data_IF_908908851995
#
_entry.id   IF_908908851995
#
_cell.length_a   1.000
_cell.length_b   1.000
_cell.length_c   1.000
_cell.angle_alpha   90.00
_cell.angle_beta   90.00
_cell.angle_gamma   90.00
#
_symmetry.space_group_name_H-M   'P 1'
#
loop_
_entity.id
_entity.type
_entity.pdbx_description
1 polymer ?
#
# COMPACT_ATOMS: atom_id res chain seq x y z
N UNK A 1 -9.33 0.92 19.62
CA UNK A 1 -9.02 1.18 18.31
C UNK A 1 -7.63 1.06 18.21
N UNK A 2 -6.24 2.42 18.36
CA UNK A 2 -5.26 2.35 18.44
C UNK A 2 -4.55 1.33 19.11
N UNK A 3 -4.71 1.52 20.11
CA UNK A 3 -4.15 0.43 21.52
C UNK A 3 -4.53 -1.50 20.71
N UNK A 4 -5.85 -1.96 20.14
CA UNK A 4 -5.47 -3.15 19.64
C UNK A 4 -4.81 -3.14 18.55
N UNK A 5 -4.33 -2.23 17.92
CA UNK A 5 -2.86 -2.16 16.95
C UNK A 5 -1.74 -2.43 17.30
N UNK A 6 -1.65 -2.05 18.58
CA UNK A 6 -0.71 -1.61 19.02
C UNK A 6 0.35 -1.19 18.30
N UNK A 7 1.08 -0.18 19.55
CA UNK A 7 2.14 1.04 18.91
C UNK A 7 3.36 0.46 18.44
N UNK A 8 4.24 0.77 17.07
CA UNK A 8 3.87 2.13 16.21
C UNK A 8 2.56 1.98 15.36
N UNK A 9 1.69 2.50 15.35
CA UNK A 9 0.84 2.95 14.24
C UNK A 9 0.82 4.11 12.59
N UNK A 10 0.38 3.42 11.56
CA UNK A 10 0.21 4.65 10.84
C UNK A 10 -1.20 4.99 10.85
N UNK A 11 -1.49 6.71 10.90
CA UNK A 11 -2.51 7.21 10.21
C UNK A 11 -2.57 7.89 8.89
N UNK A 12 -3.77 7.58 7.88
CA UNK A 12 -3.92 7.58 6.60
C UNK A 12 -4.68 8.26 5.87
N UNK A 13 -4.94 9.45 5.61
CA UNK A 13 -6.30 9.80 5.34
C UNK A 13 -6.25 8.86 3.49
N UNK A 14 -7.66 8.43 3.54
CA UNK A 14 -8.34 7.95 2.33
C UNK A 14 -8.19 8.51 0.92
N UNK A 15 -7.97 9.56 1.24
CA UNK A 15 -7.92 10.57 0.02
C UNK A 15 -6.45 11.42 -0.18
N UNK A 16 -5.97 10.85 0.64
CA UNK A 16 -4.73 11.36 0.54
C UNK A 16 -3.80 11.00 -0.67
N UNK A 17 -2.94 11.50 -1.65
CA UNK A 17 -1.85 11.33 -2.66
C UNK A 17 -0.79 12.07 -2.71
N UNK A 18 0.65 11.60 -2.86
CA UNK A 18 1.57 11.47 -3.08
C UNK A 18 2.52 11.78 -1.59
N UNK A 19 2.15 10.69 -0.53
CA UNK A 19 2.55 11.03 0.54
C UNK A 19 2.12 12.60 2.23
N UNK A 20 0.69 12.95 0.93
CA UNK A 20 -0.21 13.56 1.62
C UNK A 20 -1.02 12.93 2.65
N UNK A 21 -1.47 13.37 3.87
CA UNK A 21 -2.46 13.04 5.14
C UNK A 21 -1.90 11.70 5.68
N UNK A 22 -0.49 11.40 5.47
CA UNK A 22 0.05 10.34 6.16
C UNK A 22 0.66 10.58 7.36
N UNK A 23 0.82 10.09 8.23
CA UNK A 23 1.61 9.97 9.67
C UNK A 23 1.87 8.89 10.25
N UNK A 24 3.37 8.87 10.84
CA UNK A 24 4.10 7.41 11.80
C UNK A 24 3.89 8.06 13.40
N UNK A 25 3.18 6.95 14.25
CA UNK A 25 2.73 6.91 15.46
C UNK A 25 3.39 6.22 15.79
N UNK A 26 4.78 6.64 16.81
CA UNK A 26 5.12 6.03 17.54
C UNK A 26 4.75 5.37 18.95
N UNK A 27 3.68 6.22 19.51
CA UNK A 27 3.31 6.33 21.47
C UNK A 27 2.36 6.85 21.37
N UNK A 28 1.22 6.91 22.25
CA UNK A 28 0.21 7.31 22.27
C UNK A 28 -0.21 8.63 22.41
N UNK A 29 0.73 8.82 23.23
CA UNK A 29 0.71 10.43 23.73
C UNK A 29 0.41 11.52 22.20
N UNK A 30 1.13 10.82 20.90
CA UNK A 30 1.33 11.76 19.86
C UNK A 30 0.26 11.57 18.87
N UNK A 31 -0.83 10.68 19.58
CA UNK A 31 -1.72 10.50 18.17
C UNK A 31 -2.04 11.57 18.21
N UNK A 32 -3.44 12.32 19.30
CA UNK A 32 -3.95 13.29 18.72
C UNK A 32 -3.26 14.66 18.09
N UNK A 33 -2.01 14.76 18.36
CA UNK A 33 -1.61 15.97 17.61
C UNK A 33 -1.71 15.46 16.06
N UNK A 34 -0.86 13.92 15.35
CA UNK A 34 -0.62 13.44 14.16
C UNK A 34 -2.10 13.44 13.52
N UNK A 35 -3.30 13.05 14.10
CA UNK A 35 -4.56 12.83 13.51
C UNK A 35 -5.10 14.14 13.34
N UNK A 36 -4.85 15.47 13.87
CA UNK A 36 -5.54 16.63 14.10
C UNK A 36 -4.57 17.31 12.89
N UNK A 37 -3.26 16.85 12.86
CA UNK A 37 -2.34 17.50 11.43
C UNK A 37 -3.18 16.78 10.07
N UNK A 38 -3.54 15.62 10.00
CA UNK A 38 -4.38 15.14 9.19
C UNK A 38 -5.40 15.73 8.83
N UNK A 39 -6.60 15.85 9.31
CA UNK A 39 -7.87 16.54 9.15
C UNK A 39 -7.20 17.94 7.93
N UNK A 40 -6.26 18.76 9.34
CA UNK A 40 -6.09 19.74 8.88
C UNK A 40 -4.99 19.62 7.39
N UNK A 41 -4.80 18.32 6.52
CA UNK A 41 -3.79 18.12 5.45
C UNK A 41 -4.83 18.02 4.45
N UNK A 42 -5.91 17.07 4.62
CA UNK A 42 -6.78 16.45 3.98
C UNK A 42 -8.30 16.90 4.69
N UNK A 43 -8.67 17.85 4.61
CA UNK A 43 -10.11 18.28 5.26
C UNK A 43 -11.38 17.14 4.61
N UNK A 44 -11.69 16.57 5.63
CA UNK A 44 -13.78 15.73 5.26
C UNK A 44 -13.10 14.12 4.73
N UNK A 45 -11.29 14.03 4.37
CA UNK A 45 -11.42 12.76 4.33
C UNK A 45 -11.39 11.73 5.48
N UNK A 46 -12.12 10.55 4.96
CA UNK A 46 -11.95 9.69 6.07
C UNK A 46 -10.43 9.02 6.34
N UNK A 47 -10.25 8.71 7.75
CA UNK A 47 -8.87 8.46 8.08
C UNK A 47 -9.22 7.36 8.78
N UNK A 48 -7.73 6.57 8.57
CA UNK A 48 -7.70 4.88 8.46
C UNK A 48 -6.08 4.51 9.88
N UNK A 49 -6.85 4.13 10.47
CA UNK A 49 -5.26 3.75 11.44
C UNK A 49 -5.06 2.16 11.03
N UNK A 50 -4.11 1.76 11.08
CA UNK A 50 -2.90 0.76 10.67
C UNK A 50 -1.44 0.59 11.41
N UNK A 51 -1.43 -0.56 11.03
CA UNK A 51 -0.06 -1.31 11.63
C UNK A 51 0.96 -1.07 11.04
N UNK A 52 1.93 -0.13 11.73
CA UNK A 52 3.51 -0.15 11.15
C UNK A 52 4.15 -0.88 10.41
N UNK A 53 4.18 -1.77 9.45
CA UNK A 53 5.09 -2.30 8.37
C UNK A 53 6.36 -2.03 9.34
N UNK A 54 7.23 -2.75 9.50
CA UNK A 54 8.54 -2.47 9.42
C UNK A 54 9.51 -2.13 8.62
N UNK A 55 10.68 -3.14 8.21
CA UNK A 55 11.41 -3.16 7.39
C UNK A 55 10.61 -3.99 6.21
N UNK A 56 9.41 -3.33 5.78
CA UNK A 56 9.15 -3.53 4.46
C UNK A 56 9.41 -3.09 3.34
N UNK A 57 9.36 -3.83 2.11
CA UNK A 57 9.21 -3.43 0.88
C UNK A 57 8.01 -2.96 0.40
N UNK A 58 8.10 -1.99 0.07
CA UNK A 58 6.86 -1.28 -1.35
C UNK A 58 7.00 -2.09 -2.67
N UNK A 59 6.13 -2.95 -3.03
CA UNK A 59 5.96 -3.97 -4.01
C UNK A 59 4.90 -2.97 -4.88
N UNK A 60 4.81 -3.44 -5.92
CA UNK A 60 3.42 -3.50 -6.74
C UNK A 60 3.39 -3.95 -7.95
N UNK A 61 2.37 -4.53 -8.40
CA UNK A 61 2.05 -5.37 -9.12
C UNK A 61 0.82 -4.72 -10.28
N UNK A 62 1.67 -4.39 -11.90
CA UNK A 62 0.67 -3.72 -12.66
C UNK A 62 -0.01 -5.14 -13.26
N UNK A 63 -1.90 -3.99 -12.92
CA UNK A 63 -2.89 -5.03 -13.63
C UNK A 63 -3.68 -4.00 -14.91
N UNK A 64 -4.07 -5.29 -15.96
CA UNK A 64 -4.76 -4.57 -17.03
C UNK A 64 -6.34 -5.56 -17.25
N UNK A 65 -7.01 -4.80 -16.94
CA UNK A 65 -8.93 -5.15 -17.20
C UNK A 65 -9.48 -4.95 -17.96
N UNK A 66 -10.36 -6.00 -18.43
CA UNK A 66 -11.07 -5.36 -19.55
C UNK A 66 -12.74 -5.22 -18.85
N UNK A 67 -13.55 -5.27 -19.84
CA UNK A 67 -15.42 -4.95 -19.73
C UNK A 67 -15.61 -6.27 -19.44
N UNK A 68 -15.13 -6.91 -19.57
CA UNK A 68 -15.93 -8.72 -19.88
C UNK A 68 -15.29 -9.04 -18.80
N UNK A 69 -14.96 -8.65 -17.89
CA UNK A 69 -13.92 -9.36 -16.74
C UNK A 69 -12.79 -10.02 -16.67
N UNK A 70 -12.04 -9.88 -17.58
CA UNK A 70 -10.56 -10.52 -17.77
C UNK A 70 -10.66 -9.54 -17.58
N UNK A 71 -8.73 -9.75 -16.19
CA UNK A 71 -7.52 -9.11 -15.79
C UNK A 71 -6.19 -10.26 -16.19
N UNK A 72 -5.03 -9.73 -16.01
CA UNK A 72 -3.75 -9.84 -16.36
C UNK A 72 -2.73 -9.06 -15.28
N UNK A 73 -1.92 -9.53 -14.68
CA UNK A 73 -1.02 -9.40 -14.20
C UNK A 73 -0.16 -8.69 -15.14
N UNK A 74 0.75 -7.86 -15.37
CA UNK A 74 1.70 -7.44 -16.06
C UNK A 74 3.33 -8.13 -15.73
N UNK A 75 3.62 -7.62 -14.99
CA UNK A 75 4.81 -7.45 -13.56
C UNK A 75 4.64 -7.04 -12.55
N UNK A 76 6.14 -6.77 -11.60
CA UNK A 76 6.03 -5.82 -10.85
C UNK A 76 6.95 -4.95 -10.51
N UNK A 77 6.66 -4.02 -9.99
CA UNK A 77 8.02 -2.70 -9.73
C UNK A 77 8.05 -2.72 -8.04
N UNK A 78 9.76 -2.09 -7.74
CA UNK A 78 10.17 -1.98 -6.46
C UNK A 78 10.08 -0.75 -6.22
N UNK A 79 9.43 -0.06 -5.56
CA UNK A 79 9.55 1.13 -5.37
C UNK A 79 9.43 1.39 -3.87
N UNK A 80 10.74 0.71 -3.12
CA UNK A 80 10.82 0.72 -1.84
C UNK A 80 11.62 2.29 -0.92
N UNK A 81 12.68 2.66 -2.81
CA UNK A 81 13.62 3.88 -2.40
C UNK A 81 12.18 5.01 -2.02
N UNK A 82 12.49 5.37 -0.79
CA UNK A 82 11.12 6.51 -0.69
C UNK A 82 11.92 7.68 0.19
N UNK A 83 11.30 8.92 -0.25
CA UNK A 83 11.77 10.20 0.83
C UNK A 83 10.65 10.75 1.40
N UNK A 84 10.02 10.70 2.41
CA UNK A 84 8.91 10.99 3.33
C UNK A 84 7.64 10.73 2.56
N UNK A 85 7.59 9.42 2.27
CA UNK A 85 6.49 8.72 1.46
C UNK A 85 6.19 9.26 0.25
N UNK A 86 7.00 9.54 -0.33
CA UNK A 86 7.26 9.43 -1.81
C UNK A 86 8.12 8.72 -2.47
N UNK A 87 8.19 8.49 -3.73
CA UNK A 87 8.29 7.16 -4.73
C UNK A 87 9.56 7.89 -5.18
N UNK A 88 11.05 7.85 -4.78
CA UNK A 88 11.93 8.66 -5.45
C UNK A 88 12.59 7.60 -6.66
N UNK A 89 13.10 5.98 -6.13
CA UNK A 89 13.39 5.33 -7.51
C UNK A 89 12.26 4.28 -7.67
N UNK A 90 12.19 4.02 -8.88
CA UNK A 90 11.27 2.86 -9.22
C UNK A 90 12.24 1.39 -9.92
N UNK A 91 11.77 0.11 -9.41
CA UNK A 91 12.69 -0.62 -10.62
C UNK A 91 11.54 -1.82 -10.90
N UNK A 92 12.22 -2.12 -12.11
CA UNK A 92 11.32 -3.42 -12.58
C UNK A 92 12.10 -4.30 -13.12
N UNK A 93 12.27 -5.78 -13.08
CA UNK A 93 10.81 -6.35 -12.51
C UNK A 93 11.39 -6.07 -10.71
N UNK A 94 10.73 -7.05 -9.96
CA UNK A 94 10.64 -7.16 -8.46
C UNK A 94 11.96 -8.56 -8.43
N UNK A 95 12.95 -7.74 -7.58
CA UNK A 95 13.64 -9.13 -7.84
C UNK A 95 13.76 -9.66 -6.07
N UNK A 96 13.49 -8.75 -4.95
CA UNK A 96 13.63 -8.92 -3.93
C UNK A 96 12.55 -10.16 -3.41
N UNK A 97 11.74 -10.40 -3.92
CA UNK A 97 10.63 -11.73 -3.42
C UNK A 97 11.17 -12.47 -4.02
N UNK A 98 10.64 -13.52 -3.09
CA UNK A 98 10.42 -15.32 -3.83
C UNK A 98 9.84 -15.58 -5.45
N UNK A 99 10.44 -15.77 -5.77
CA UNK A 99 9.12 -16.19 -7.29
C UNK A 99 7.74 -16.75 -7.05
N UNK A 100 8.22 -17.68 -5.97
CA UNK A 100 6.41 -18.63 -5.24
C UNK A 100 5.52 -17.22 -5.06
N UNK A 101 6.17 -16.48 -4.16
CA UNK A 101 5.33 -15.41 -3.37
C UNK A 101 5.24 -14.46 -4.37
N UNK A 102 5.87 -13.78 -5.46
CA UNK A 102 5.99 -13.27 -6.28
C UNK A 102 4.67 -13.11 -7.04
N UNK A 103 4.52 -14.49 -7.45
CA UNK A 103 3.41 -15.37 -7.93
C UNK A 103 2.29 -15.34 -7.36
N UNK A 104 1.94 -15.36 -6.05
CA UNK A 104 0.82 -15.43 -5.08
C UNK A 104 0.34 -13.75 -5.20
N UNK A 105 1.36 -12.58 -5.11
CA UNK A 105 1.48 -11.51 -5.06
C UNK A 105 -0.08 -10.82 -6.38
N UNK A 106 0.74 -11.54 -8.06
CA UNK A 106 0.35 -11.60 -8.80
C UNK A 106 -1.03 -11.52 -8.86
N UNK A 107 -1.24 -13.05 -8.53
CA UNK A 107 -2.90 -14.23 -8.61
C UNK A 107 -3.88 -13.09 -7.67
N UNK A 108 -2.73 -12.31 -6.30
CA UNK A 108 -4.14 -11.33 -5.21
C UNK A 108 -4.42 -10.04 -6.42
N UNK A 109 -3.44 -9.55 -6.91
CA UNK A 109 -3.91 -8.65 -8.03
C UNK A 109 -4.78 -8.93 -8.71
N UNK A 110 -4.75 -10.03 -9.61
CA UNK A 110 -5.58 -9.86 -10.87
C UNK A 110 -7.08 -10.57 -9.86
N UNK A 111 -6.82 -11.31 -8.92
CA UNK A 111 -8.15 -11.78 -8.40
C UNK A 111 -8.81 -10.78 -7.90
N UNK A 112 -8.10 -9.22 -7.25
CA UNK A 112 -8.64 -8.12 -6.65
C UNK A 112 -9.17 -7.00 -7.94
N UNK A 113 -8.89 -7.06 -8.59
CA UNK A 113 -9.10 -6.47 -10.24
C UNK A 113 -10.58 -7.29 -11.05
N UNK A 114 -10.57 -8.54 -11.26
CA UNK A 114 -11.83 -9.05 -11.37
C UNK A 114 -12.82 -8.67 -10.53
N UNK A 115 -12.76 -9.37 -9.23
CA UNK A 115 -13.50 -8.81 -7.76
C UNK A 115 -14.50 -7.23 -7.89
N UNK A 116 -13.87 -6.37 -8.28
CA UNK A 116 -14.30 -5.04 -8.23
C UNK A 116 -14.84 -4.71 -9.73
N UNK A 117 -14.90 -5.56 -10.65
CA UNK A 117 -14.97 -5.56 -12.21
C UNK A 117 -14.10 -4.39 -12.43
N UNK A 118 -13.00 -4.26 -12.36
CA UNK A 118 -11.77 -3.01 -12.23
C UNK A 118 -11.65 -3.08 -14.51
N UNK A 119 -11.70 -2.00 -14.89
CA UNK A 119 -11.23 -2.05 -16.21
C UNK A 119 -10.58 -0.90 -16.38
N UNK A 120 -9.77 -0.59 -17.26
CA UNK A 120 -8.04 0.10 -17.59
C UNK A 120 -6.92 -0.76 -16.75
N UNK A 121 -5.96 0.45 -17.00
CA UNK A 121 -4.87 -0.05 -16.29
C UNK A 121 -4.77 0.19 -14.74
N UNK A 122 -4.27 -0.42 -14.12
CA UNK A 122 -4.24 -0.33 -12.45
C UNK A 122 -3.04 -0.78 -11.97
N UNK A 123 -2.73 -0.36 -10.62
CA UNK A 123 -1.62 -0.65 -9.98
C UNK A 123 -1.98 -1.26 -8.54
N UNK A 124 -1.84 -2.56 -8.27
CA UNK A 124 -2.15 -3.16 -6.73
C UNK A 124 -0.72 -2.65 -6.09
N UNK A 125 -0.93 -2.47 -4.73
CA UNK A 125 0.27 -1.78 -3.98
C UNK A 125 0.52 -2.93 -2.85
N UNK A 126 1.56 -3.25 -2.72
CA UNK A 126 1.81 -4.06 -1.15
C UNK A 126 2.86 -4.03 -0.62
N UNK A 127 2.53 -3.97 0.96
CA UNK A 127 4.02 -4.13 1.80
C UNK A 127 4.35 -5.46 1.75
N UNK A 128 5.67 -5.51 1.43
CA UNK A 128 6.74 -7.00 1.42
C UNK A 128 7.84 -7.22 2.55
N UNK A 129 7.28 -8.25 3.42
CA UNK A 129 8.06 -8.31 4.35
C UNK A 129 9.36 -9.29 4.47
N UNK A 130 10.61 -9.37 4.04
CA UNK A 130 11.31 -10.09 3.53
C UNK A 130 12.10 -11.01 4.17
N UNK A 131 11.69 -10.90 5.54
CA UNK A 131 12.37 -11.61 6.57
C UNK A 131 11.39 -13.03 6.75
N UNK A 132 10.24 -12.53 6.52
CA UNK A 132 9.21 -13.45 6.63
C UNK A 132 8.18 -13.92 5.57
N UNK A 133 9.07 -13.87 4.88
CA UNK A 133 8.70 -13.49 2.99
C UNK A 133 6.89 -13.51 2.81
N UNK A 134 6.26 -12.26 3.75
CA UNK A 134 4.71 -12.36 3.47
C UNK A 134 4.90 -11.06 2.83
N UNK A 135 3.57 -10.95 2.41
CA UNK A 135 3.13 -9.48 1.98
C UNK A 135 1.25 -9.25 2.03
N UNK A 136 1.45 -7.88 1.89
CA UNK A 136 -0.14 -7.51 2.89
C UNK A 136 -0.46 -6.34 1.99
N UNK A 137 -2.01 -6.76 1.69
CA UNK A 137 -2.22 -5.37 0.41
C UNK A 137 -1.68 -4.03 1.32
N UNK A 138 -1.64 -3.14 -0.07
CA UNK A 138 -2.16 -1.57 0.74
C UNK A 138 -3.20 -0.60 0.07
N UNK A 139 -3.13 -0.74 -1.33
CA UNK A 139 -3.95 0.01 -1.87
C UNK A 139 -4.13 -0.64 -3.00
N UNK A 140 -5.44 0.01 -4.24
CA UNK A 140 -5.62 -0.13 -5.98
C UNK A 140 -5.53 0.95 -6.04
N UNK A 141 -4.74 1.50 -6.78
CA UNK A 141 -4.61 3.14 -7.43
C UNK A 141 -5.30 2.66 -9.16
N UNK A 142 -5.99 3.51 -8.81
CA UNK A 142 -7.00 3.16 -10.25
C UNK A 142 -6.39 4.55 -11.66
#
# INVERSE_FOLDING_TARGET
MAEEISYPVMIKAAEGGGGKGVRKVEKPENFTMSFNAILGEVPGSPILIMKLAGAARHLEVQVVADQYGNAISLFGRDCSVQLRHQKIIKEAPVTIARPQTFEQMKKAAVRLAQLVGYVSAGTTEFLYEALTDRFYFLELNP
#
